data_IF_692655232123
#
_entry.id   IF_692655232123
#
_cell.length_a   1.000
_cell.length_b   1.000
_cell.length_c   1.000
_cell.angle_alpha   90.00
_cell.angle_beta   90.00
_cell.angle_gamma   90.00
#
_symmetry.space_group_name_H-M   'P 1'
#
loop_
_entity.id
_entity.type
_entity.pdbx_description
1 polymer ?
#
# COMPACT_ATOMS: atom_id res chain seq x y z
N UNK A 1 -17.86 2.18 3.76
CA UNK A 1 -17.32 1.43 4.86
C UNK A 1 -16.11 2.71 5.66
N UNK A 2 -16.29 2.95 7.10
CA UNK A 2 -15.55 3.69 7.62
C UNK A 2 -13.82 3.29 7.67
N UNK A 3 -13.51 4.39 7.32
CA UNK A 3 -11.99 3.99 7.49
C UNK A 3 -11.37 3.21 8.49
N UNK A 4 -10.57 2.18 8.43
CA UNK A 4 -10.22 1.96 9.72
C UNK A 4 -8.73 2.58 10.52
N UNK A 5 -8.52 2.11 11.93
CA UNK A 5 -7.77 3.42 12.61
C UNK A 5 -6.65 2.65 11.73
N UNK A 6 -6.17 1.74 11.40
CA UNK A 6 -5.16 0.91 10.86
C UNK A 6 -5.08 1.39 9.73
N UNK A 7 -5.50 2.17 8.87
CA UNK A 7 -5.44 1.68 7.29
C UNK A 7 -4.40 3.11 6.83
N UNK A 8 -3.51 2.57 6.34
CA UNK A 8 -2.49 3.44 5.98
C UNK A 8 -1.48 4.24 7.29
N UNK A 9 -1.56 3.65 8.13
CA UNK A 9 -1.02 4.03 9.40
C UNK A 9 0.74 4.01 9.55
N UNK A 10 1.30 5.22 9.98
CA UNK A 10 2.80 5.00 10.24
C UNK A 10 2.81 4.75 11.96
N UNK A 11 3.88 3.82 12.05
CA UNK A 11 3.97 4.41 13.77
C UNK A 11 5.79 4.15 13.76
N UNK A 12 5.65 5.34 14.30
CA UNK A 12 7.17 6.08 15.05
C UNK A 12 7.53 5.20 16.44
N UNK A 13 7.91 4.41 16.10
CA UNK A 13 8.48 3.54 17.56
C UNK A 13 9.79 3.98 18.21
N UNK A 14 9.21 5.11 19.21
CA UNK A 14 10.46 5.96 20.08
C UNK A 14 10.77 5.05 20.75
N UNK A 15 10.12 4.26 21.22
CA UNK A 15 10.63 3.30 22.43
C UNK A 15 11.19 3.83 23.61
N UNK A 16 12.55 3.62 24.10
CA UNK A 16 13.50 3.83 24.89
C UNK A 16 14.18 4.80 24.82
N UNK A 17 14.03 5.39 23.68
CA UNK A 17 15.18 7.01 22.84
C UNK A 17 15.05 8.08 23.50
N UNK A 18 13.93 8.14 24.44
CA UNK A 18 14.32 9.39 25.39
C UNK A 18 15.23 9.46 26.44
N UNK A 19 15.84 7.92 26.80
CA UNK A 19 16.82 7.73 27.82
C UNK A 19 16.73 8.30 29.11
N UNK A 20 15.13 8.34 29.51
CA UNK A 20 14.70 8.63 30.68
C UNK A 20 14.56 10.35 30.57
N UNK A 21 14.61 10.64 29.90
CA UNK A 21 14.50 12.39 29.44
C UNK A 21 13.45 13.14 28.79
N UNK A 22 12.84 13.94 29.75
CA UNK A 22 11.53 14.26 29.43
C UNK A 22 11.60 15.17 27.99
N UNK A 23 12.62 15.83 28.32
CA UNK A 23 13.08 17.27 27.31
C UNK A 23 13.40 16.60 26.08
N UNK A 24 14.21 15.07 26.05
CA UNK A 24 14.80 14.08 24.24
C UNK A 24 13.59 13.93 23.77
N UNK A 25 12.54 13.32 24.76
CA UNK A 25 11.53 12.27 24.06
C UNK A 25 10.41 13.70 23.57
N UNK A 26 10.03 14.76 24.20
CA UNK A 26 9.46 15.86 23.92
C UNK A 26 10.78 16.39 22.58
N UNK A 27 11.30 16.40 22.36
CA UNK A 27 12.20 16.76 21.10
C UNK A 27 12.02 15.72 19.88
N UNK A 28 11.62 14.81 20.26
CA UNK A 28 11.24 13.26 19.39
C UNK A 28 10.12 13.77 18.64
N UNK A 29 9.29 13.65 19.52
CA UNK A 29 8.25 14.06 19.29
C UNK A 29 7.88 15.35 18.24
N UNK A 30 8.32 16.45 18.32
CA UNK A 30 8.15 17.69 18.10
C UNK A 30 8.89 17.78 16.64
N UNK A 31 9.90 17.08 16.15
CA UNK A 31 10.88 17.09 15.64
C UNK A 31 10.11 16.32 14.25
N UNK A 32 9.65 14.91 14.68
CA UNK A 32 8.81 13.74 13.95
C UNK A 32 7.03 14.29 13.92
N UNK A 33 6.64 14.94 14.47
CA UNK A 33 5.64 16.10 14.05
C UNK A 33 5.30 16.96 12.79
N UNK A 34 6.55 17.59 12.52
CA UNK A 34 7.13 18.09 11.50
C UNK A 34 6.93 17.26 10.37
N UNK A 35 7.81 16.59 10.72
CA UNK A 35 8.03 15.16 9.42
C UNK A 35 6.26 14.52 8.66
N UNK A 36 5.34 14.71 9.41
CA UNK A 36 4.36 13.75 9.27
C UNK A 36 3.44 14.69 9.18
N UNK A 37 3.53 16.10 9.13
CA UNK A 37 2.55 17.40 8.79
C UNK A 37 3.17 17.26 7.19
N UNK A 38 4.30 17.87 7.43
CA UNK A 38 4.95 17.90 5.98
C UNK A 38 4.34 16.77 5.05
N UNK A 39 4.72 15.74 5.07
CA UNK A 39 3.62 14.91 3.96
C UNK A 39 2.80 14.83 4.31
N UNK A 40 1.81 15.21 5.07
CA UNK A 40 0.42 15.16 5.15
C UNK A 40 0.08 13.46 5.09
N UNK A 41 0.83 12.73 6.25
CA UNK A 41 0.87 11.29 6.39
C UNK A 41 -0.12 10.99 8.11
N UNK A 42 -0.63 9.82 8.16
CA UNK A 42 -1.75 9.57 9.28
C UNK A 42 -0.48 8.32 10.17
N UNK A 43 -0.05 8.95 11.27
CA UNK A 43 0.75 8.41 12.17
C UNK A 43 0.92 8.20 13.45
N UNK A 44 1.42 7.23 14.12
CA UNK A 44 1.46 7.20 15.53
C UNK A 44 2.48 6.94 16.39
N UNK A 45 3.05 7.78 17.32
CA UNK A 45 3.93 7.80 17.69
C UNK A 45 3.94 6.89 18.86
N UNK A 46 4.59 5.69 19.26
CA UNK A 46 4.67 4.43 19.96
C UNK A 46 5.74 4.69 21.36
N UNK A 47 5.17 4.33 22.17
CA UNK A 47 6.11 4.09 23.74
C UNK A 47 6.10 2.85 24.01
N UNK A 48 7.02 2.33 24.54
CA UNK A 48 7.42 0.91 25.35
C UNK A 48 7.06 1.76 27.41
N UNK A 49 6.16 0.84 27.62
CA UNK A 49 5.72 1.30 28.98
C UNK A 49 6.41 -0.23 30.02
N UNK A 50 6.63 0.09 31.04
CA UNK A 50 6.99 -1.10 31.93
C UNK A 50 6.89 -0.22 33.54
N UNK A 51 6.36 -1.02 34.37
CA UNK A 51 6.34 -1.14 35.42
C UNK A 51 7.87 -1.58 35.89
N UNK A 52 8.84 -1.20 36.50
CA UNK A 52 9.92 -1.24 36.90
C UNK A 52 9.67 -2.47 37.92
N UNK A 53 8.97 -1.83 39.03
CA UNK A 53 9.05 -2.69 40.01
C UNK A 53 7.88 -4.21 39.72
N UNK A 54 7.53 -4.30 38.95
CA UNK A 54 6.84 -5.85 38.48
C UNK A 54 7.71 -6.53 37.38
N UNK A 55 8.01 -5.16 36.30
CA UNK A 55 8.33 -5.81 34.91
C UNK A 55 10.08 -6.72 35.27
N UNK A 56 11.08 -6.26 36.46
CA UNK A 56 12.25 -6.81 36.72
C UNK A 56 11.72 -7.32 37.84
N UNK A 57 12.22 -8.52 37.88
CA UNK A 57 12.22 -9.92 39.37
C UNK A 57 12.95 -8.61 40.47
N UNK A 58 12.80 -8.70 41.95
CA UNK A 58 13.34 -7.90 42.83
C UNK A 58 15.06 -8.64 43.11
N UNK A 59 14.86 -9.83 43.20
CA UNK A 59 16.66 -10.52 43.18
C UNK A 59 17.56 -9.94 42.21
N UNK A 60 16.68 -9.44 40.89
CA UNK A 60 17.98 -8.86 39.55
C UNK A 60 18.14 -7.65 39.73
N UNK A 61 17.47 -6.87 40.23
CA UNK A 61 17.30 -5.36 40.19
C UNK A 61 18.61 -4.52 39.77
N UNK A 62 20.25 -5.17 40.42
CA UNK A 62 20.96 -4.52 40.77
C UNK A 62 21.93 -5.59 39.91
N UNK A 63 21.18 -6.28 38.68
CA UNK A 63 22.11 -6.85 37.95
C UNK A 63 22.59 -6.10 36.68
N UNK A 64 22.88 -4.87 36.93
CA UNK A 64 23.34 -4.08 35.43
C UNK A 64 24.21 -4.41 34.61
N UNK A 65 24.72 -5.87 35.17
CA UNK A 65 25.84 -6.88 33.65
C UNK A 65 24.90 -7.23 32.80
N UNK A 66 23.24 -7.06 33.28
CA UNK A 66 22.50 -8.21 32.06
C UNK A 66 22.00 -6.22 31.65
N UNK A 67 21.86 -6.54 30.16
CA UNK A 67 22.10 -5.69 29.25
C UNK A 67 20.47 -5.04 29.16
N UNK A 68 19.31 -5.96 29.53
CA UNK A 68 17.73 -5.79 29.55
C UNK A 68 17.73 -4.84 30.73
N UNK A 69 18.08 -5.35 31.99
CA UNK A 69 17.38 -5.08 33.14
C UNK A 69 18.53 -3.49 33.16
N UNK A 70 20.03 -3.08 33.43
CA UNK A 70 20.43 -1.80 32.92
C UNK A 70 20.04 -0.70 31.69
N UNK A 71 19.33 -1.42 30.53
CA UNK A 71 18.54 -0.33 29.81
C UNK A 71 17.03 -0.08 30.51
N UNK A 72 16.58 -1.11 30.76
CA UNK A 72 15.44 -0.59 31.76
C UNK A 72 15.22 0.43 32.48
N UNK A 73 16.48 0.09 33.50
CA UNK A 73 16.42 1.26 34.45
C UNK A 73 16.90 2.47 34.07
N UNK A 74 18.17 2.66 32.85
CA UNK A 74 18.59 3.90 32.63
C UNK A 74 17.76 4.38 31.77
N UNK A 75 16.57 4.17 31.75
CA UNK A 75 15.92 4.67 30.99
C UNK A 75 14.17 4.83 31.39
N UNK A 76 14.37 4.63 32.54
CA UNK A 76 12.81 4.81 33.37
C UNK A 76 12.40 6.42 33.33
N UNK A 77 11.30 6.06 32.84
CA UNK A 77 10.36 7.77 33.30
C UNK A 77 8.81 7.25 34.13
N UNK A 78 8.49 8.22 35.04
CA UNK A 78 7.51 8.20 35.88
C UNK A 78 6.01 8.39 34.81
N UNK A 79 5.18 8.34 35.70
CA UNK A 79 3.36 8.08 34.51
C UNK A 79 3.55 9.33 34.59
N UNK A 80 3.98 10.19 35.77
CA UNK A 80 3.55 11.51 34.98
C UNK A 80 4.23 12.04 34.29
N UNK A 81 5.41 11.94 33.82
CA UNK A 81 6.66 12.00 32.78
C UNK A 81 5.96 11.66 31.58
N UNK A 82 5.48 10.19 31.44
CA UNK A 82 4.81 10.16 30.41
C UNK A 82 3.67 10.45 29.93
N UNK A 83 2.59 11.18 31.18
CA UNK A 83 1.66 11.99 30.55
C UNK A 83 1.85 12.74 29.64
N UNK A 84 3.09 13.62 30.14
CA UNK A 84 3.52 14.98 29.48
C UNK A 84 3.68 14.37 27.81
N UNK A 85 4.79 13.53 27.79
CA UNK A 85 4.80 12.70 26.06
C UNK A 85 3.51 12.55 25.70
N UNK A 86 2.49 11.88 26.23
CA UNK A 86 1.32 11.45 25.67
C UNK A 86 0.55 12.94 25.47
N UNK A 87 0.47 14.01 26.06
CA UNK A 87 0.05 15.04 25.55
C UNK A 87 0.40 15.87 24.38
N UNK A 88 1.96 15.77 24.67
CA UNK A 88 2.82 16.28 23.37
C UNK A 88 2.22 15.81 21.97
N UNK A 89 2.21 14.61 21.82
CA UNK A 89 1.60 13.71 21.24
C UNK A 89 0.65 13.92 20.35
N UNK A 90 -0.67 14.57 21.52
CA UNK A 90 -2.09 14.49 21.20
C UNK A 90 -2.12 15.83 20.55
N UNK A 91 -1.28 16.86 21.45
CA UNK A 91 -1.02 18.21 20.52
C UNK A 91 -1.08 18.38 19.42
N UNK A 92 0.20 17.46 19.06
CA UNK A 92 0.67 17.26 17.29
C UNK A 92 -0.05 16.54 16.19
N UNK A 93 -1.61 15.89 16.72
CA UNK A 93 -2.26 15.43 15.87
C UNK A 93 -2.59 14.11 15.44
N UNK A 94 -1.36 13.62 16.22
CA UNK A 94 -0.90 11.82 16.17
C UNK A 94 -1.21 11.22 16.51
N UNK A 95 -1.76 9.98 17.15
CA UNK A 95 -2.16 8.71 17.23
C UNK A 95 -1.20 8.20 18.75
N UNK A 96 -1.88 8.20 19.68
CA UNK A 96 -0.52 7.84 20.98
C UNK A 96 -1.41 5.92 20.78
N UNK A 97 -0.10 5.54 21.10
CA UNK A 97 0.19 4.17 20.80
C UNK A 97 1.07 4.21 21.89
N UNK A 98 0.82 2.48 22.75
CA UNK A 98 1.85 1.93 23.32
C UNK A 98 2.42 0.74 23.27
N UNK A 99 3.36 -0.15 23.69
CA UNK A 99 3.78 -1.25 24.15
C UNK A 99 3.79 -1.64 25.15
N UNK A 100 2.41 -2.14 26.09
CA UNK A 100 2.78 -2.36 27.74
C UNK A 100 3.93 -3.97 27.81
N UNK A 101 4.36 -3.93 28.74
CA UNK A 101 5.63 -5.33 28.63
C UNK A 101 5.06 -5.65 30.34
N UNK A 102 4.01 -5.46 30.88
CA UNK A 102 3.06 -6.00 32.02
C UNK A 102 2.09 -5.84 32.24
N UNK A 103 0.99 -5.86 33.11
CA UNK A 103 -0.35 -6.00 33.31
C UNK A 103 -0.41 -4.38 34.12
N UNK A 104 0.37 -3.55 34.83
CA UNK A 104 0.38 -2.39 35.45
C UNK A 104 0.22 -1.51 33.99
N UNK A 105 1.42 -2.15 33.42
CA UNK A 105 1.29 -1.15 32.20
C UNK A 105 0.13 -1.16 31.16
N UNK A 106 -0.36 -2.31 31.08
CA UNK A 106 -1.96 -2.17 30.12
C UNK A 106 -2.84 -1.37 31.10
N UNK A 107 -2.71 -1.16 32.83
CA UNK A 107 -3.52 -0.34 33.11
C UNK A 107 -3.29 1.04 33.25
N UNK A 108 -2.42 1.11 32.70
CA UNK A 108 -1.58 2.82 32.58
C UNK A 108 -1.86 3.42 30.81
N UNK A 109 -2.29 2.24 30.05
CA UNK A 109 -2.55 2.68 28.54
C UNK A 109 -3.89 2.90 28.68
N UNK A 110 -4.81 2.43 29.16
CA UNK A 110 -5.86 3.36 30.16
C UNK A 110 -6.08 4.28 30.37
N UNK A 111 -5.47 4.63 31.84
CA UNK A 111 -5.48 5.91 32.45
C UNK A 111 -4.53 7.29 31.61
N UNK A 112 -3.97 6.52 31.15
CA UNK A 112 -3.37 7.55 29.92
C UNK A 112 -3.90 7.94 28.91
N UNK A 113 -5.09 7.13 28.61
CA UNK A 113 -6.15 7.45 27.23
C UNK A 113 -5.15 6.80 25.79
N UNK A 114 -4.06 6.00 26.05
CA UNK A 114 -3.45 5.44 24.75
C UNK A 114 -4.57 4.63 23.80
N UNK A 115 -4.27 5.32 22.53
CA UNK A 115 -5.70 4.87 21.13
C UNK A 115 -5.12 3.71 20.68
N UNK A 116 -3.85 3.18 20.43
CA UNK A 116 -3.53 2.26 20.06
C UNK A 116 -3.23 0.63 20.67
N UNK A 117 -2.87 -0.31 21.15
CA UNK A 117 -2.31 -1.32 21.98
C UNK A 117 -0.96 -1.37 20.72
N UNK A 118 0.03 -2.11 21.85
CA UNK A 118 0.88 -2.56 20.73
C UNK A 118 0.92 -4.06 21.26
N UNK A 119 1.15 -5.36 20.80
CA UNK A 119 1.46 -6.56 21.59
C UNK A 119 2.78 -6.49 20.62
N UNK A 120 4.39 -6.75 21.07
CA UNK A 120 5.43 -6.87 20.83
C UNK A 120 5.46 -8.43 20.37
N UNK A 121 6.57 -9.20 19.62
CA UNK A 121 7.21 -10.13 19.30
C UNK A 121 7.31 -11.03 20.29
N UNK A 122 8.30 -10.68 21.41
CA UNK A 122 8.24 -11.22 22.62
C UNK A 122 7.08 -11.76 23.69
N UNK A 123 6.25 -11.36 23.54
CA UNK A 123 5.41 -11.40 24.14
C UNK A 123 3.83 -11.98 23.64
N UNK A 124 3.60 -12.53 22.54
CA UNK A 124 2.92 -13.22 21.64
C UNK A 124 2.48 -14.29 22.48
N UNK A 125 3.01 -15.00 23.68
CA UNK A 125 2.78 -16.40 23.95
C UNK A 125 2.35 -16.03 25.94
N UNK A 126 2.68 -14.65 25.84
CA UNK A 126 2.39 -13.64 27.48
C UNK A 126 0.36 -13.93 27.44
N UNK A 127 -0.23 -14.90 27.80
CA UNK A 127 -1.48 -15.04 28.06
C UNK A 127 -1.99 -14.00 28.95
N UNK A 128 -1.58 -14.11 30.35
CA UNK A 128 -1.84 -12.87 31.06
C UNK A 128 -1.64 -11.38 30.46
N UNK A 129 -0.64 -10.86 30.02
CA UNK A 129 -0.21 -9.91 29.13
C UNK A 129 -1.76 -9.72 27.98
N UNK A 130 -1.90 -10.46 27.42
CA UNK A 130 -2.83 -10.71 26.60
C UNK A 130 -4.60 -10.27 26.62
N UNK A 131 -4.78 -11.46 27.74
CA UNK A 131 -5.99 -11.27 28.61
C UNK A 131 -6.30 -9.80 29.17
N UNK A 132 -5.05 -9.66 29.85
CA UNK A 132 -5.33 -7.92 30.24
C UNK A 132 -5.41 -6.88 29.80
N UNK A 133 -4.72 -6.80 28.20
CA UNK A 133 -4.67 -6.08 26.81
C UNK A 133 -6.33 -6.36 26.18
N UNK A 134 -6.67 -7.50 25.91
CA UNK A 134 -8.06 -8.09 25.69
C UNK A 134 -9.05 -6.90 26.49
N UNK A 135 -9.35 -7.03 28.02
CA UNK A 135 -9.93 -6.21 28.69
C UNK A 135 -10.35 -4.90 28.43
N UNK A 136 -9.49 -3.91 27.93
CA UNK A 136 -9.19 -2.54 27.66
C UNK A 136 -9.97 -2.73 26.31
N UNK A 137 -10.58 -3.47 25.40
CA UNK A 137 -11.46 -2.93 24.39
C UNK A 137 -10.40 -2.30 23.34
N UNK A 138 -9.52 -2.15 23.35
CA UNK A 138 -8.73 -1.15 22.32
C UNK A 138 -8.57 -1.99 21.13
N UNK A 139 -8.28 -1.33 20.11
CA UNK A 139 -7.90 -1.60 18.46
C UNK A 139 -5.98 -2.23 19.08
N UNK A 140 -5.64 -3.49 18.86
CA UNK A 140 -4.46 -3.99 19.09
C UNK A 140 -3.64 -4.11 17.55
N UNK A 141 -2.33 -3.68 17.57
CA UNK A 141 -1.19 -4.42 16.42
C UNK A 141 -0.05 -5.01 17.18
N UNK A 142 -0.06 -6.71 16.10
CA UNK A 142 0.59 -7.52 16.77
C UNK A 142 1.74 -7.66 15.93
N UNK A 143 3.14 -8.20 16.19
CA UNK A 143 3.78 -8.30 16.00
C UNK A 143 4.61 -9.30 15.55
N UNK A 144 4.72 -10.36 14.73
CA UNK A 144 4.94 -11.67 14.15
C UNK A 144 6.62 -12.43 14.58
N UNK A 145 7.11 -11.67 15.29
CA UNK A 145 8.65 -11.84 15.04
C UNK A 145 9.13 -13.19 15.70
N UNK A 146 9.39 -14.36 15.22
CA UNK A 146 9.73 -15.23 15.93
C UNK A 146 8.62 -16.37 16.28
N UNK A 147 7.48 -16.08 16.29
CA UNK A 147 6.29 -16.56 16.43
C UNK A 147 5.70 -18.07 15.69
N UNK A 148 5.00 -19.08 15.70
CA UNK A 148 4.69 -20.05 15.40
C UNK A 148 3.16 -19.67 14.70
N UNK A 149 2.71 -20.21 13.17
CA UNK A 149 1.81 -20.50 12.58
C UNK A 149 0.52 -20.36 13.65
N UNK A 150 0.73 -21.28 14.49
CA UNK A 150 0.12 -21.72 16.07
C UNK A 150 -0.53 -20.89 16.56
N UNK A 151 0.65 -19.87 17.24
CA UNK A 151 0.57 -19.10 17.87
C UNK A 151 0.06 -17.96 17.75
N UNK A 152 0.07 -17.61 16.72
CA UNK A 152 -0.48 -16.33 15.49
C UNK A 152 -2.25 -16.85 15.53
N UNK A 153 -2.19 -18.21 14.98
CA UNK A 153 -3.54 -18.41 14.76
C UNK A 153 -4.64 -18.10 16.30
N UNK A 154 -3.86 -19.07 16.96
CA UNK A 154 -4.14 -18.97 18.95
C UNK A 154 -5.07 -17.13 19.50
N UNK A 155 -3.68 -16.19 18.73
CA UNK A 155 -4.28 -15.22 18.87
C UNK A 155 -4.96 -14.39 18.30
N UNK A 156 -4.86 -14.52 16.60
CA UNK A 156 -6.14 -13.71 15.86
C UNK A 156 -7.80 -14.27 16.31
N UNK A 157 -7.73 -15.70 16.80
CA UNK A 157 -9.12 -15.85 17.10
C UNK A 157 -9.55 -15.88 18.56
N UNK A 158 -8.58 -15.46 19.48
CA UNK A 158 -8.71 -14.83 20.28
C UNK A 158 -9.77 -13.70 20.36
N UNK A 159 -8.84 -12.92 19.87
CA UNK A 159 -9.37 -11.30 19.39
C UNK A 159 -10.36 -11.21 18.40
N UNK A 160 -10.91 -12.09 17.29
CA UNK A 160 -11.89 -12.10 16.62
C UNK A 160 -13.15 -12.17 17.49
N UNK A 161 -13.05 -13.43 18.20
CA UNK A 161 -14.16 -13.78 18.98
C UNK A 161 -14.83 -13.03 20.07
N UNK A 162 -13.83 -11.93 20.23
CA UNK A 162 -13.78 -10.78 21.58
C UNK A 162 -14.86 -9.08 20.36
N UNK A 163 -14.46 -9.50 18.88
CA UNK A 163 -14.47 -8.11 18.14
C UNK A 163 -13.85 -7.08 18.81
N UNK A 164 -12.42 -7.17 19.07
CA UNK A 164 -11.43 -6.56 19.09
C UNK A 164 -10.77 -6.19 17.76
N UNK A 165 -10.84 -5.00 17.22
CA UNK A 165 -9.72 -5.00 16.74
C UNK A 165 -8.42 -5.16 16.02
N UNK A 166 -7.89 -5.82 15.23
CA UNK A 166 -6.39 -6.68 15.45
C UNK A 166 -5.75 -6.33 14.03
N UNK A 167 -4.39 -5.87 14.04
CA UNK A 167 -3.95 -5.63 12.75
C UNK A 167 -2.52 -6.59 13.45
N UNK A 168 -2.05 -7.12 11.76
CA UNK A 168 -0.73 -8.39 12.18
C UNK A 168 0.36 -7.53 11.24
N UNK A 169 1.04 -7.14 12.09
CA UNK A 169 2.18 -6.44 11.27
C UNK A 169 3.57 -8.23 10.93
N UNK A 170 3.86 -8.38 9.88
CA UNK A 170 5.05 -8.65 9.45
C UNK A 170 6.29 -8.39 10.05
N UNK A 171 6.52 -8.99 11.07
CA UNK A 171 8.20 -8.81 11.50
C UNK A 171 9.27 -9.74 11.70
N UNK A 172 10.24 -9.39 11.25
CA UNK A 172 11.72 -9.85 11.86
C UNK A 172 12.55 -9.26 12.87
N UNK A 173 12.92 -10.05 14.11
CA UNK A 173 12.98 -9.63 15.14
C UNK A 173 14.62 -9.41 15.24
N UNK A 174 15.66 -9.11 14.02
CA UNK A 174 17.08 -8.93 13.93
C UNK A 174 16.85 -7.90 14.13
N UNK A 175 17.97 -6.86 15.23
CA UNK A 175 18.47 -5.45 14.91
C UNK A 175 19.92 -5.65 15.00
N UNK A 176 20.34 -4.70 13.47
CA UNK A 176 19.44 -4.59 12.60
C UNK A 176 19.20 -5.28 11.87
N UNK A 177 18.71 -5.35 10.69
CA UNK A 177 18.44 -6.64 9.92
C UNK A 177 18.87 -6.03 8.32
N UNK A 178 19.33 -7.36 7.54
CA UNK A 178 19.52 -7.13 6.14
C UNK A 178 18.69 -7.42 5.33
N UNK A 179 18.92 -7.19 4.34
CA UNK A 179 17.79 -7.08 2.77
C UNK A 179 17.18 -8.32 3.18
N UNK A 180 18.46 -9.63 2.89
CA UNK A 180 18.25 -11.06 2.70
C UNK A 180 17.13 -11.46 3.95
N UNK A 181 16.91 -10.97 5.01
CA UNK A 181 16.07 -11.36 6.32
C UNK A 181 14.61 -10.77 6.11
N UNK A 182 13.95 -9.94 5.70
CA UNK A 182 12.58 -9.44 5.68
C UNK A 182 11.63 -10.04 5.54
N UNK A 183 12.22 -10.96 4.13
CA UNK A 183 11.09 -12.02 4.04
C UNK A 183 9.38 -11.48 3.60
N UNK A 184 9.55 -10.51 2.92
CA UNK A 184 8.56 -9.28 3.02
C UNK A 184 7.12 -10.51 2.08
N UNK A 185 7.74 -11.61 1.49
CA UNK A 185 6.70 -12.28 0.89
C UNK A 185 5.51 -13.15 1.97
N UNK A 186 6.47 -12.96 3.63
CA UNK A 186 5.45 -12.86 4.74
C UNK A 186 3.62 -12.36 4.58
N UNK A 187 4.01 -10.98 3.61
CA UNK A 187 3.16 -10.28 4.00
C UNK A 187 1.86 -11.21 3.07
N UNK A 188 2.04 -11.39 2.00
CA UNK A 188 1.26 -11.91 1.10
C UNK A 188 0.53 -13.31 1.88
N UNK A 189 1.54 -13.84 2.36
CA UNK A 189 0.98 -15.60 3.23
C UNK A 189 0.12 -14.66 4.40
N UNK A 190 0.14 -14.02 5.18
CA UNK A 190 -0.41 -13.07 6.41
C UNK A 190 -1.88 -12.96 5.40
N UNK A 191 -2.19 -11.66 4.80
CA UNK A 191 -3.26 -11.59 4.01
C UNK A 191 -3.79 -12.61 3.57
N UNK A 192 -3.67 -13.91 2.90
CA UNK A 192 -4.22 -15.39 2.38
C UNK A 192 -4.92 -15.58 4.01
N UNK A 193 -4.26 -16.15 4.51
CA UNK A 193 -4.35 -16.64 5.71
C UNK A 193 -5.40 -15.79 6.85
N UNK A 194 -5.56 -14.45 6.80
CA UNK A 194 -6.16 -13.60 7.92
C UNK A 194 -6.50 -12.34 6.85
N UNK A 195 -7.62 -12.60 6.21
CA UNK A 195 -8.20 -12.04 5.14
C UNK A 195 -8.88 -10.55 5.39
N UNK A 196 -9.69 -11.07 6.65
CA UNK A 196 -10.59 -9.76 7.33
C UNK A 196 -9.32 -8.97 8.44
N UNK A 197 -8.00 -9.23 8.56
CA UNK A 197 -7.00 -8.48 8.88
C UNK A 197 -5.99 -7.35 8.50
N UNK A 198 -6.45 -6.29 8.92
CA UNK A 198 -5.17 -5.37 8.45
C UNK A 198 -3.53 -5.81 8.17
N UNK A 199 -3.16 -6.35 7.44
CA UNK A 199 -1.47 -6.83 7.29
C UNK A 199 -0.55 -5.33 6.96
N UNK A 200 0.54 -5.02 7.88
CA UNK A 200 1.59 -4.26 8.05
C UNK A 200 2.77 -5.05 7.54
N UNK A 201 3.42 -3.88 8.10
CA UNK A 201 5.13 -4.49 8.03
C UNK A 201 5.89 -3.28 9.17
N UNK A 202 6.97 -4.23 10.25
CA UNK A 202 7.45 -3.73 11.29
C UNK A 202 8.80 -3.88 10.82
N UNK A 203 9.66 -3.39 10.46
CA UNK A 203 11.05 -3.21 9.91
C UNK A 203 11.98 -2.98 10.65
N UNK A 204 13.35 -3.79 10.52
CA UNK A 204 14.46 -3.03 11.57
C UNK A 204 16.11 -2.62 10.42
N UNK A 205 15.58 -3.11 8.84
CA UNK A 205 16.82 -2.70 8.10
C UNK A 205 17.62 -1.25 8.35
N UNK A 206 18.55 -0.78 8.13
CA UNK A 206 19.11 0.37 8.17
C UNK A 206 19.54 0.72 6.94
N UNK A 207 19.90 0.22 5.87
CA UNK A 207 20.67 1.03 4.52
C UNK A 207 19.69 1.48 3.79
N UNK A 208 18.07 1.02 3.83
CA UNK A 208 17.20 2.17 2.41
C UNK A 208 16.26 2.45 3.71
N UNK A 209 15.34 2.92 3.44
CA UNK A 209 13.89 3.70 4.18
C UNK A 209 12.90 3.00 3.03
N UNK A 210 12.98 2.92 2.22
CA UNK A 210 12.23 3.10 0.49
C UNK A 210 12.07 1.36 -0.10
N UNK A 211 12.88 1.24 -0.48
CA UNK A 211 12.67 -0.24 -1.31
C UNK A 211 12.06 -1.29 -0.66
N UNK A 212 11.78 -1.70 0.60
CA UNK A 212 11.28 -2.42 1.29
C UNK A 212 9.64 -2.00 1.65
N UNK A 213 9.82 -0.86 2.03
CA UNK A 213 8.32 -0.48 1.82
C UNK A 213 7.29 -0.27 0.63
N UNK A 214 7.84 0.13 -1.00
CA UNK A 214 7.36 -0.06 -1.94
C UNK A 214 7.40 -1.78 -2.41
N UNK A 215 7.94 -2.55 -1.69
CA UNK A 215 7.80 -4.31 -1.96
C UNK A 215 6.55 -4.33 -1.28
N UNK A 216 6.56 -3.82 0.23
CA UNK A 216 5.40 -4.54 1.16
C UNK A 216 4.06 -3.57 0.98
N UNK A 217 4.04 -2.35 0.42
CA UNK A 217 2.91 -1.49 0.42
C UNK A 217 2.49 -2.50 -1.33
N UNK A 218 2.97 -2.69 -2.25
CA UNK A 218 2.56 -3.39 -2.97
C UNK A 218 2.31 -5.28 -2.40
N UNK A 219 2.69 -5.54 -2.49
CA UNK A 219 1.86 -6.75 -1.25
C UNK A 219 0.30 -6.30 -0.81
N UNK A 220 0.50 -5.45 -0.14
CA UNK A 220 -1.29 -4.79 0.56
C UNK A 220 -0.88 -4.40 2.19
N UNK A 221 0.54 -4.38 2.63
CA UNK A 221 0.96 -3.86 4.16
C UNK A 221 0.14 -2.24 3.75
N UNK A 222 -1.03 -2.15 4.76
CA UNK A 222 -1.58 -1.17 5.09
C UNK A 222 -1.40 -0.44 6.66
N UNK A 223 -0.50 -1.00 7.46
CA UNK A 223 0.18 -0.69 8.24
C UNK A 223 1.56 -0.52 8.53
N UNK A 224 2.76 0.48 8.64
CA UNK A 224 4.12 0.57 9.02
C UNK A 224 4.75 0.53 9.57
N UNK A 225 5.55 0.33 10.56
CA UNK A 225 6.70 0.80 11.67
C UNK A 225 7.91 0.64 12.09
N UNK A 226 8.49 1.79 11.92
CA UNK A 226 10.15 1.52 12.24
C UNK A 226 10.28 2.72 13.53
N UNK A 227 11.78 2.22 14.39
CA UNK A 227 12.14 2.61 15.19
C UNK A 227 12.64 4.31 14.70
N UNK A 228 12.44 5.29 15.61
CA UNK A 228 12.72 6.93 15.19
C UNK A 228 13.64 7.23 16.87
N UNK A 229 14.70 8.26 16.39
CA UNK A 229 15.88 9.10 16.88
C UNK A 229 16.18 10.01 16.56
N UNK A 230 16.83 11.24 17.37
CA UNK A 230 17.30 11.95 16.97
C UNK A 230 18.93 12.10 17.47
N UNK A 231 20.07 13.09 16.39
CA UNK A 231 21.00 13.13 16.53
C UNK A 231 21.10 14.66 17.73
N UNK A 232 21.24 14.06 19.46
CA UNK A 232 21.00 15.25 20.19
C UNK A 232 21.81 14.31 21.18
N UNK A 233 21.93 15.46 22.45
CA UNK A 233 22.85 14.94 23.49
C UNK A 233 23.51 14.22 23.59
N UNK A 234 25.00 13.89 22.64
CA UNK A 234 25.81 12.82 22.63
C UNK A 234 25.04 11.47 22.73
N UNK A 235 23.75 11.15 22.56
CA UNK A 235 23.57 9.87 22.63
C UNK A 235 23.73 9.38 21.23
N UNK A 236 24.38 8.18 20.97
CA UNK A 236 24.17 7.30 19.58
C UNK A 236 23.30 6.94 19.07
N UNK A 237 22.77 7.26 18.03
CA UNK A 237 21.64 6.43 17.20
C UNK A 237 21.74 5.42 17.11
N UNK A 238 21.05 4.26 17.40
CA UNK A 238 20.85 2.78 17.18
C UNK A 238 20.77 2.39 15.42
N UNK A 239 21.53 1.52 14.94
CA UNK A 239 21.48 1.56 13.44
C UNK A 239 20.54 1.45 12.70
N UNK A 240 19.28 0.43 13.48
CA UNK A 240 17.94 0.49 12.74
C UNK A 240 16.86 1.65 13.20
N UNK A 241 17.24 3.13 14.45
CA UNK A 241 16.63 3.71 14.32
C UNK A 241 16.98 4.78 13.11
N UNK A 242 15.71 5.37 12.74
CA UNK A 242 15.56 6.11 11.51
C UNK A 242 15.96 7.61 11.62
N UNK A 243 16.34 8.65 11.50
CA UNK A 243 16.52 9.81 11.80
C UNK A 243 15.22 10.49 10.39
N UNK A 244 14.98 11.79 11.15
CA UNK A 244 13.34 13.16 10.66
C UNK A 244 13.82 12.76 8.90
N UNK A 245 14.81 12.85 8.31
CA UNK A 245 14.97 13.30 7.10
C UNK A 245 14.95 11.70 6.32
N UNK A 246 15.18 10.59 7.11
CA UNK A 246 15.33 9.22 6.41
C UNK A 246 13.77 8.77 6.80
N UNK A 247 12.95 9.76 7.74
CA UNK A 247 11.38 9.07 7.45
C UNK A 247 10.71 9.82 6.83
N UNK A 248 11.32 11.27 6.09
CA UNK A 248 10.63 11.82 5.76
C UNK A 248 10.83 10.83 3.67
N UNK A 249 12.13 10.35 3.31
CA UNK A 249 12.16 9.76 2.48
C UNK A 249 11.40 8.20 2.73
N UNK A 250 10.82 7.61 4.02
CA UNK A 250 10.33 6.33 3.82
C UNK A 250 8.56 7.41 3.29
N UNK A 251 8.37 8.08 4.01
CA UNK A 251 6.90 9.12 3.39
C UNK A 251 6.98 8.64 2.60
N UNK A 252 7.51 9.63 1.36
CA UNK A 252 7.65 10.06 -0.18
C UNK A 252 7.59 8.43 -0.70
N UNK A 253 8.81 7.38 -0.33
CA UNK A 253 8.38 6.10 -0.84
C UNK A 253 7.17 5.26 -0.88
N UNK A 254 6.33 5.43 0.41
CA UNK A 254 4.76 4.88 0.41
C UNK A 254 3.96 5.88 -0.56
N UNK A 255 4.01 6.67 -0.73
CA UNK A 255 3.23 8.13 -1.73
C UNK A 255 3.39 7.50 -2.89
N UNK A 256 5.01 7.61 -3.34
CA UNK A 256 5.51 6.61 -4.88
C UNK A 256 4.87 5.23 -4.60
N UNK A 257 4.84 4.28 -4.13
CA UNK A 257 3.97 3.01 -3.86
C UNK A 257 2.54 3.31 -4.12
N UNK A 258 1.66 4.53 -3.52
CA UNK A 258 0.42 4.42 -4.21
C UNK A 258 0.37 4.97 -5.60
N UNK A 259 1.17 6.13 -6.06
CA UNK A 259 1.19 6.11 -7.39
C UNK A 259 1.35 5.08 -8.40
N UNK A 260 2.56 4.49 -8.29
CA UNK A 260 2.91 3.44 -8.82
C UNK A 260 1.87 2.35 -8.88
N UNK A 261 1.44 2.08 -7.71
CA UNK A 261 0.35 0.72 -7.90
C UNK A 261 -0.84 1.31 -8.15
N UNK A 262 -1.23 2.03 -8.26
CA UNK A 262 -2.61 3.03 -8.65
C UNK A 262 -3.57 2.17 -8.00
N UNK A 263 -5.08 1.77 -8.69
CA UNK A 263 -6.02 1.97 -7.83
C UNK A 263 -6.19 0.25 -7.04
N UNK A 264 -7.01 -0.25 -6.79
CA UNK A 264 -6.94 -1.42 -5.80
C UNK A 264 -6.88 -2.34 -6.90
N UNK A 265 -6.00 -3.69 -6.46
CA UNK A 265 -6.13 -4.83 -7.00
C UNK A 265 -7.29 -5.86 -7.77
N UNK A 266 -8.61 -5.47 -7.09
CA UNK A 266 -10.12 -6.16 -6.66
C UNK A 266 -10.44 -5.99 -8.54
N UNK A 267 -10.56 -4.77 -9.10
CA UNK A 267 -11.06 -4.83 -10.64
C UNK A 267 -10.42 -4.06 -11.67
N UNK A 268 -10.74 -4.60 -13.01
CA UNK A 268 -9.59 -4.34 -14.01
C UNK A 268 -9.83 -2.86 -14.18
N UNK A 269 -8.66 -1.93 -14.27
CA UNK A 269 -8.27 -0.79 -14.68
C UNK A 269 -9.55 -0.06 -15.63
N UNK A 270 -9.78 0.78 -15.51
CA UNK A 270 -10.53 1.20 -16.96
C UNK A 270 -9.16 2.24 -17.27
N UNK A 271 -9.01 1.83 -18.58
CA UNK A 271 -8.32 2.44 -19.95
C UNK A 271 -7.85 4.24 -19.56
N UNK A 272 -7.08 4.83 -19.29
CA UNK A 272 -7.26 6.31 -20.08
C UNK A 272 -7.48 6.59 -21.30
N UNK A 273 -8.19 7.59 -21.71
CA UNK A 273 -8.32 7.95 -23.45
C UNK A 273 -7.39 7.62 -24.27
N UNK A 274 -6.39 8.99 -23.80
CA UNK A 274 -4.90 8.43 -24.39
C UNK A 274 -4.46 6.86 -24.82
N UNK A 275 -4.35 6.33 -24.51
CA UNK A 275 -4.50 4.79 -24.33
C UNK A 275 -5.07 4.15 -25.36
N UNK A 276 -6.54 4.02 -25.12
CA UNK A 276 -7.53 3.73 -26.23
C UNK A 276 -7.42 4.60 -27.65
N UNK A 277 -6.87 5.48 -27.44
CA UNK A 277 -6.15 6.55 -29.00
C UNK A 277 -5.43 5.98 -29.83
N UNK A 278 -4.42 5.93 -28.86
CA UNK A 278 -3.41 4.98 -29.12
C UNK A 278 -3.15 3.62 -29.87
N UNK A 279 -3.83 2.61 -29.35
CA UNK A 279 -4.15 1.60 -29.48
C UNK A 279 -4.79 1.35 -30.89
N UNK A 280 -6.69 2.29 -30.60
CA UNK A 280 -7.26 2.43 -31.94
C UNK A 280 -6.75 2.86 -33.18
N UNK A 281 -5.40 3.67 -33.52
CA UNK A 281 -4.24 4.11 -34.64
C UNK A 281 -3.90 2.63 -34.89
N UNK A 282 -3.87 1.74 -34.09
CA UNK A 282 -2.91 0.67 -34.30
C UNK A 282 -4.20 -0.98 -34.91
N UNK A 283 -5.17 -0.53 -34.40
CA UNK A 283 -6.31 -1.69 -34.77
C UNK A 283 -6.55 -1.85 -36.63
N UNK A 284 -6.59 -2.76 -37.05
CA UNK A 284 -6.77 -3.24 -38.91
C UNK A 284 -7.83 -3.19 -38.81
N UNK A 285 -8.77 -2.12 -40.00
CA UNK A 285 -9.64 -1.72 -40.46
C UNK A 285 -9.68 -2.59 -41.62
N UNK A 286 -10.91 -2.56 -42.01
CA UNK A 286 -11.84 -3.71 -42.64
C UNK A 286 -11.53 -3.00 -44.45
N UNK A 287 -11.05 -3.42 -45.26
CA UNK A 287 -11.04 -2.90 -46.57
C UNK A 287 -11.47 -3.69 -47.67
N UNK A 288 -11.49 -3.08 -48.60
CA UNK A 288 -12.53 -3.67 -50.23
C UNK A 288 -10.83 -4.79 -51.11
N UNK A 289 -10.94 -5.56 -51.00
CA UNK A 289 -10.29 -6.22 -52.15
C UNK A 289 -9.98 -5.89 -53.51
N UNK A 290 -11.22 -5.58 -54.43
CA UNK A 290 -11.63 -5.21 -55.28
C UNK A 290 -12.56 -4.78 -55.38
N UNK A 291 -13.65 -3.87 -56.56
CA UNK A 291 -14.72 -2.68 -56.33
C UNK A 291 -15.77 -4.34 -56.27
N UNK A 292 -16.37 -3.68 -55.06
CA UNK A 292 -18.05 -4.09 -54.36
C UNK A 292 -19.04 -3.74 -54.85
N UNK A 293 -19.67 -4.32 -55.56
CA UNK A 293 -21.30 -3.68 -55.79
C UNK A 293 -22.42 -4.33 -54.14
N UNK A 294 -23.22 -2.80 -54.57
CA UNK A 294 -24.33 -3.04 -53.70
C UNK A 294 -25.21 -4.81 -53.65
N UNK A 295 -25.42 -4.81 -52.43
CA UNK A 295 -26.13 -6.48 -52.20
C UNK A 295 -24.90 -7.36 -52.06
N UNK A 296 -23.54 -7.11 -52.53
CA UNK A 296 -22.45 -8.20 -52.29
C UNK A 296 -22.48 -8.63 -50.83
N UNK A 297 -22.25 -9.78 -51.02
CA UNK A 297 -22.05 -10.64 -49.54
C UNK A 297 -20.72 -10.38 -49.06
N UNK A 298 -20.04 -9.46 -47.91
CA UNK A 298 -18.95 -9.99 -47.50
C UNK A 298 -18.21 -11.40 -46.93
N UNK A 299 -17.20 -11.70 -47.91
CA UNK A 299 -16.59 -12.60 -47.06
C UNK A 299 -14.84 -12.48 -47.04
N UNK A 300 -14.06 -13.31 -46.09
CA UNK A 300 -12.75 -13.35 -46.42
C UNK A 300 -11.98 -12.87 -47.59
N UNK A 301 -13.04 -13.38 -49.07
CA UNK A 301 -12.00 -13.38 -49.94
C UNK A 301 -12.37 -11.86 -50.82
N UNK A 302 -13.47 -11.37 -50.29
CA UNK A 302 -13.69 -10.01 -50.90
C UNK A 302 -13.25 -8.83 -50.24
N UNK A 303 -12.30 -9.10 -48.65
CA UNK A 303 -11.98 -8.16 -47.89
C UNK A 303 -10.20 -8.32 -47.70
N UNK A 304 -10.00 -6.86 -47.24
CA UNK A 304 -8.51 -7.38 -46.21
C UNK A 304 -8.61 -6.65 -45.32
N UNK A 305 -7.71 -6.83 -44.05
CA UNK A 305 -7.55 -6.03 -43.12
C UNK A 305 -5.96 -5.81 -43.00
N UNK A 306 -5.99 -4.12 -42.82
CA UNK A 306 -4.94 -3.34 -43.05
C UNK A 306 -5.11 -2.24 -42.00
N UNK A 307 -3.60 -1.41 -41.52
CA UNK A 307 -3.72 -0.29 -40.77
C UNK A 307 -3.48 1.02 -41.30
N UNK A 308 -4.33 2.09 -41.30
CA UNK A 308 -5.03 2.23 -40.15
C UNK A 308 -6.97 1.92 -39.68
N UNK A 309 -7.07 1.75 -39.02
CA UNK A 309 -8.09 2.05 -38.29
C UNK A 309 -8.95 3.32 -38.59
N UNK A 310 -9.97 4.08 -39.59
CA UNK A 310 -10.64 4.93 -39.66
C UNK A 310 -11.42 4.99 -39.17
N UNK A 311 -11.97 6.20 -38.76
CA UNK A 311 -13.51 6.73 -37.83
C UNK A 311 -14.56 6.18 -38.91
N UNK A 312 -15.53 5.78 -38.44
CA UNK A 312 -17.22 4.61 -38.87
C UNK A 312 -16.40 3.69 -39.60
N UNK A 313 -15.22 3.53 -39.93
CA UNK A 313 -14.56 2.13 -40.42
C UNK A 313 -15.01 0.44 -39.24
N UNK A 314 -15.35 -0.35 -39.91
CA UNK A 314 -15.20 -1.62 -39.30
C UNK A 314 -13.79 -2.35 -38.90
N UNK A 315 -13.81 -3.15 -37.49
CA UNK A 315 -12.83 -4.11 -38.05
C UNK A 315 -13.09 -5.44 -37.88
N UNK A 316 -12.04 -6.22 -37.78
CA UNK A 316 -12.80 -7.67 -38.21
C UNK A 316 -13.84 -7.78 -36.67
N UNK A 317 -13.79 -6.73 -35.11
CA UNK A 317 -14.27 -7.46 -34.81
C UNK A 317 -16.00 -7.07 -34.63
N UNK A 318 -16.52 -6.64 -36.07
CA UNK A 318 -17.95 -5.90 -36.43
C UNK A 318 -17.77 -6.91 -37.33
N UNK A 319 -17.47 -7.34 -38.36
CA UNK A 319 -17.43 -7.77 -39.34
C UNK A 319 -17.89 -9.61 -39.13
N UNK A 320 -19.13 -9.44 -39.74
CA UNK A 320 -20.05 -10.72 -39.52
C UNK A 320 -20.11 -11.82 -40.50
N UNK A 321 -20.39 -12.80 -40.40
CA UNK A 321 -20.29 -13.57 -41.58
C UNK A 321 -21.97 -13.31 -42.29
N UNK A 322 -21.50 -13.20 -43.37
CA UNK A 322 -23.30 -12.79 -44.46
C UNK A 322 -23.70 -11.12 -44.52
N UNK A 323 -22.93 -10.50 -43.90
CA UNK A 323 -22.76 -9.15 -44.28
C UNK A 323 -23.00 -8.45 -45.59
N UNK A 324 -24.18 -7.86 -45.45
CA UNK A 324 -24.60 -7.29 -47.10
C UNK A 324 -24.27 -5.95 -47.52
N UNK A 325 -23.48 -5.55 -48.18
CA UNK A 325 -23.65 -4.38 -49.00
C UNK A 325 -24.17 -3.13 -49.15
N UNK A 326 -24.34 -2.28 -48.34
CA UNK A 326 -26.00 -1.62 -48.91
C UNK A 326 -25.83 -0.45 -50.21
N UNK A 327 -24.24 -0.43 -50.17
CA UNK A 327 -24.22 0.41 -51.21
C UNK A 327 -22.33 0.30 -51.60
N UNK A 328 -22.17 0.39 -53.25
CA UNK A 328 -21.08 -0.09 -53.41
C UNK A 328 -19.79 0.71 -52.96
N UNK A 329 -19.14 -0.57 -52.91
CA UNK A 329 -17.47 0.07 -52.35
C UNK A 329 -16.50 -0.16 -52.98
N UNK A 330 -15.46 1.04 -53.62
CA UNK A 330 -13.97 0.58 -54.44
C UNK A 330 -13.14 -0.11 -53.94
N UNK A 331 -12.59 -0.72 -54.70
CA UNK A 331 -11.08 -1.26 -54.51
C UNK A 331 -10.39 -1.14 -53.25
N UNK A 332 -9.85 -1.17 -52.82
CA UNK A 332 -8.93 -0.35 -51.48
C UNK A 332 -9.71 0.67 -50.65
N UNK A 333 -11.08 0.71 -50.70
CA UNK A 333 -11.86 1.61 -50.03
C UNK A 333 -12.29 0.72 -48.83
N UNK A 334 -12.19 1.71 -47.57
CA UNK A 334 -12.90 1.01 -45.69
C UNK A 334 -14.06 0.93 -46.00
N UNK A 335 -14.52 -0.31 -45.41
CA UNK A 335 -15.86 -0.64 -44.98
C UNK A 335 -16.29 0.32 -43.78
N UNK A 336 -16.96 0.64 -44.43
CA UNK A 336 -17.86 2.16 -43.25
C UNK A 336 -19.18 0.91 -42.68
N UNK A 337 -19.75 1.29 -41.18
CA UNK A 337 -20.76 0.59 -40.71
C UNK A 337 -21.82 1.19 -41.30
N UNK A 338 -22.13 1.89 -42.14
CA UNK A 338 -23.20 2.69 -42.67
C UNK A 338 -23.23 1.86 -44.46
N UNK A 339 -22.23 1.02 -44.92
CA UNK A 339 -22.29 0.72 -45.77
C UNK A 339 -22.67 -1.08 -45.77
N UNK A 340 -23.00 -1.48 -44.64
CA UNK A 340 -23.25 -2.79 -43.88
C UNK A 340 -25.17 -2.30 -43.90
N UNK A 341 -25.67 -3.63 -44.09
CA UNK A 341 -26.95 -4.07 -43.65
C UNK A 341 -26.26 -4.82 -41.69
N UNK A 342 -26.14 -4.59 -40.54
CA UNK A 342 -25.64 -5.03 -39.50
C UNK A 342 -26.53 -4.23 -38.40
N UNK A 343 -26.77 -4.89 -37.21
CA UNK A 343 -27.47 -4.48 -36.10
C UNK A 343 -26.39 -3.03 -35.62
N UNK A 344 -25.39 -2.73 -36.12
CA UNK A 344 -24.71 -2.16 -35.52
C UNK A 344 -24.99 -0.63 -35.85
N UNK A 345 -25.48 -0.17 -37.40
CA UNK A 345 -26.08 0.48 -37.67
C UNK A 345 -27.44 1.07 -36.83
N UNK A 346 -28.08 0.39 -36.49
CA UNK A 346 -29.65 0.39 -35.99
C UNK A 346 -29.42 1.04 -33.99
N UNK A 347 -27.85 0.19 -33.25
CA UNK A 347 -27.25 0.24 -32.15
C UNK A 347 -26.92 1.73 -32.12
N UNK A 348 -27.60 2.75 -31.35
CA UNK A 348 -26.53 4.13 -31.33
C UNK A 348 -25.71 4.29 -30.71
N UNK A 349 -25.37 3.26 -29.27
CA UNK A 349 -23.86 2.75 -28.43
C UNK A 349 -23.06 2.74 -29.39
N UNK A 350 -23.17 1.28 -29.90
CA UNK A 350 -22.36 1.13 -31.23
C UNK A 350 -22.06 1.79 -31.90
N UNK A 351 -22.95 2.02 -32.62
CA UNK A 351 -22.64 2.91 -33.74
C UNK A 351 -21.80 4.47 -33.25
N UNK A 352 -22.28 4.91 -31.93
CA UNK A 352 -21.04 5.89 -31.43
C UNK A 352 -19.51 5.62 -31.25
N UNK A 353 -19.54 4.59 -30.97
CA UNK A 353 -18.13 3.73 -30.67
C UNK A 353 -17.35 3.48 -32.22
N UNK A 354 -18.07 2.99 -32.89
CA UNK A 354 -17.84 2.92 -34.30
C UNK A 354 -17.06 4.51 -34.72
N UNK A 355 -18.13 5.67 -34.79
CA UNK A 355 -17.95 6.66 -35.49
C UNK A 355 -16.34 7.21 -34.91
N UNK A 356 -16.79 7.25 -33.77
CA UNK A 356 -15.10 7.86 -32.97
C UNK A 356 -13.68 7.07 -32.86
N UNK A 357 -13.99 5.91 -32.95
CA UNK A 357 -12.92 4.84 -32.79
C UNK A 357 -11.68 5.32 -34.39
N UNK A 358 -10.60 5.58 -33.59
CA UNK A 358 -9.66 5.74 -34.86
C UNK A 358 -9.07 6.57 -35.30
N UNK A 359 -8.38 6.78 -36.41
CA UNK A 359 -7.94 8.23 -37.14
C UNK A 359 -8.94 8.58 -37.93
N UNK A 360 -9.01 9.87 -38.07
CA UNK A 360 -9.89 10.89 -39.56
C UNK A 360 -8.83 10.19 -40.40
N UNK A 361 -10.13 9.85 -41.95
CA UNK A 361 -9.91 9.55 -43.27
C UNK A 361 -8.98 10.78 -43.19
N UNK A 362 -7.66 10.26 -44.64
CA UNK A 362 -6.73 10.97 -45.28
C UNK A 362 -7.82 12.08 -45.87
N UNK A 363 -7.27 13.16 -46.09
CA UNK A 363 -7.51 13.87 -46.75
C UNK A 363 -7.23 13.98 -48.24
N UNK A 364 -9.00 14.49 -48.92
CA UNK A 364 -8.81 13.74 -50.53
C UNK A 364 -7.10 13.83 -51.61
N UNK A 365 -6.53 14.94 -51.03
CA UNK A 365 -5.46 15.65 -51.63
C UNK A 365 -4.36 14.76 -51.56
N UNK A 366 -3.98 13.85 -50.42
CA UNK A 366 -2.90 12.85 -50.62
C UNK A 366 -2.53 12.04 -51.02
N UNK A 367 -2.10 12.26 -52.69
CA UNK A 367 -1.76 10.60 -53.52
C UNK A 367 -0.21 10.95 -52.76
N UNK A 368 0.21 10.27 -51.88
CA UNK A 368 1.78 9.83 -51.38
C UNK A 368 2.47 9.88 -52.47
N UNK A 369 3.02 10.87 -53.35
CA UNK A 369 4.66 10.06 -54.28
C UNK A 369 5.23 9.26 -53.69
N UNK A 370 5.31 8.11 -54.30
CA UNK A 370 6.38 6.84 -53.98
C UNK A 370 7.88 7.43 -53.86
N UNK A 371 8.12 7.30 -52.64
CA UNK A 371 10.12 7.49 -52.02
C UNK A 371 10.02 6.40 -52.68
N UNK A 372 11.14 7.69 -54.64
CA UNK A 372 11.77 6.67 -55.05
C UNK A 372 13.59 6.61 -54.45
N UNK A 373 13.40 5.22 -54.49
CA UNK A 373 15.12 4.81 -54.08
C UNK A 373 16.01 5.73 -54.17
N UNK A 374 16.67 5.90 -53.08
CA UNK A 374 17.76 7.06 -53.50
C UNK A 374 18.95 5.76 -53.73
N UNK A 375 19.59 5.57 -54.87
CA UNK A 375 20.96 4.86 -54.91
C UNK A 375 21.86 5.10 -53.69
#
# INVERSE_FOLDING_TARGET
MRASIFDNLFVLEMANNHWGNVSRGLKIITDYAKVVRYNNVRAAMKFQFRDVDRFIHKDFRDRTDIRYIKKTLDTQLRWDEYQQLVNAVRASSMITMATPFDEVSVSKCVDLGIQIIKIASSDIKDWFLIEAIAKTTKPIIVSTGGSSLRDLDDLVSFFDKRNIPLAINHCVSIYPSEDWELEINQIDFLRNRYPDNVIGYSTHEHRDWRDSTLVAYAKGARTFERHVDIQADGIPVSPYCSLPEQVDAWFKAFAKAQEICGGSGDVKRVPPDKEVQYLDGLVRGVYAKHDLPAGHILTEESVYLAIPLQKRQISCREMMKGEVLLNAVAKDAPIEFTNIDSPYGAASELARMIENRGIDPAPETSRIVPLTSRQ
#
